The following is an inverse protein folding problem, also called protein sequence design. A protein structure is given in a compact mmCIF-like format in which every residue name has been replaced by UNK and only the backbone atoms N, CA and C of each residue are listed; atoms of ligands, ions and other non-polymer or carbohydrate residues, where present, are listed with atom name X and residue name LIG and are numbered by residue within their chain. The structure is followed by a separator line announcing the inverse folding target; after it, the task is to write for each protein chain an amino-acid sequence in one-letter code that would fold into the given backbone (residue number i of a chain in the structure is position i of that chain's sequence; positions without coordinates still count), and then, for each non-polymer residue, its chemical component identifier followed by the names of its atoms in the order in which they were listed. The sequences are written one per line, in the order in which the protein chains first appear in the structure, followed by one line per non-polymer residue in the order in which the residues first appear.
data_IF_462368615623
#
_entry.id   IF_462368615623
#
_cell.length_a   1.000
_cell.length_b   1.000
_cell.length_c   1.000
_cell.angle_alpha   90.00
_cell.angle_beta   90.00
_cell.angle_gamma   90.00
#
_symmetry.space_group_name_H-M   'P 1'
#
loop_
_entity.id
_entity.type
_entity.pdbx_description
1 polymer ?
#
# COMPACT_ATOMS: atom_id res chain seq x y z
N UNK A 1 8.53 10.01 -33.32
CA UNK A 1 7.41 10.67 -32.54
C UNK A 1 7.81 10.76 -30.89
N UNK A 2 7.75 12.09 -30.79
CA UNK A 2 7.76 12.42 -29.15
C UNK A 2 6.97 11.85 -28.41
N UNK A 3 6.99 10.86 -27.14
CA UNK A 3 6.25 10.24 -26.28
C UNK A 3 5.57 11.85 -25.61
N UNK A 4 4.34 12.11 -25.25
CA UNK A 4 3.87 13.23 -24.96
C UNK A 4 4.05 13.21 -23.73
N UNK A 5 4.41 14.32 -23.16
CA UNK A 5 4.60 14.91 -21.51
C UNK A 5 3.40 14.79 -20.95
N UNK A 6 3.53 13.75 -20.16
CA UNK A 6 2.40 14.03 -19.17
C UNK A 6 2.42 15.38 -18.15
N UNK A 7 0.70 15.30 -18.04
CA UNK A 7 0.74 16.68 -17.46
C UNK A 7 0.51 17.11 -16.14
N UNK A 8 0.65 17.79 -15.34
CA UNK A 8 0.43 18.36 -13.93
C UNK A 8 -0.96 18.37 -13.93
N UNK A 9 -1.24 17.44 -12.62
CA UNK A 9 -2.64 16.98 -11.91
C UNK A 9 -2.44 18.42 -10.57
N UNK A 10 -3.69 19.38 -10.54
CA UNK A 10 -3.73 19.96 -9.47
C UNK A 10 -4.90 19.80 -9.15
N UNK A 11 -4.86 19.42 -7.44
CA UNK A 11 -6.31 19.64 -6.57
C UNK A 11 -6.87 20.67 -6.62
N UNK A 12 -6.83 21.84 -7.42
CA UNK A 12 -7.54 22.60 -7.46
C UNK A 12 -8.55 22.52 -8.40
N UNK A 13 -8.85 21.89 -9.24
CA UNK A 13 -9.65 21.15 -10.06
C UNK A 13 -10.51 20.29 -9.86
N UNK A 14 -11.85 20.56 -10.45
CA UNK A 14 -13.15 20.08 -10.19
C UNK A 14 -13.14 18.52 -10.37
N UNK A 15 -12.93 17.56 -9.45
CA UNK A 15 -13.61 16.04 -9.85
C UNK A 15 -14.55 15.50 -9.50
N UNK A 16 -15.23 14.89 -9.99
CA UNK A 16 -16.75 14.25 -9.28
C UNK A 16 -16.22 13.53 -7.86
N UNK A 17 -17.18 13.71 -6.79
CA UNK A 17 -17.43 13.18 -5.69
C UNK A 17 -17.71 11.81 -5.87
N UNK A 18 -17.12 10.72 -5.51
CA UNK A 18 -17.65 9.52 -5.05
C UNK A 18 -18.17 9.07 -3.34
N UNK A 19 -19.23 8.65 -3.04
CA UNK A 19 -19.79 8.57 -1.81
C UNK A 19 -20.06 6.57 -1.93
N UNK A 20 -19.49 6.34 -0.71
CA UNK A 20 -19.50 5.28 -0.08
C UNK A 20 -19.81 5.07 1.46
N UNK A 21 -19.29 4.07 1.94
CA UNK A 21 -19.70 3.78 3.34
C UNK A 21 -18.92 2.52 3.80
N UNK A 22 -18.40 2.30 4.73
CA UNK A 22 -17.98 0.35 5.13
C UNK A 22 -18.68 -0.17 5.00
N UNK A 23 -18.46 -1.96 4.75
CA UNK A 23 -18.96 -2.47 4.65
C UNK A 23 -20.01 -3.08 5.91
N UNK A 24 -20.83 -3.63 5.90
CA UNK A 24 -21.77 -3.92 7.50
C UNK A 24 -21.30 -4.87 8.04
N UNK A 25 -20.46 -5.65 7.42
CA UNK A 25 -19.51 -6.94 8.31
C UNK A 25 -18.55 -6.15 8.85
N UNK A 26 -17.87 -4.64 8.55
CA UNK A 26 -16.60 -4.18 8.84
C UNK A 26 -17.02 -3.16 10.03
N UNK A 27 -18.45 -2.47 10.00
CA UNK A 27 -19.11 -1.53 10.81
C UNK A 27 -18.81 -1.95 12.03
N UNK A 28 -18.27 -0.79 13.10
CA UNK A 28 -18.43 -1.31 14.34
C UNK A 28 -19.64 -0.53 15.50
N UNK A 29 -19.37 0.84 14.62
CA UNK A 29 -20.40 1.99 15.41
C UNK A 29 -20.91 2.97 14.13
N UNK A 30 -21.65 3.57 14.71
CA UNK A 30 -21.88 4.90 13.76
C UNK A 30 -22.62 4.75 12.69
N UNK A 31 -22.65 5.49 11.59
CA UNK A 31 -22.58 5.30 10.17
C UNK A 31 -22.63 6.28 9.22
N UNK A 32 -20.92 5.94 9.12
CA UNK A 32 -20.02 7.30 8.40
C UNK A 32 -20.55 6.51 6.84
N UNK A 33 -20.28 7.94 6.79
CA UNK A 33 -20.54 8.15 5.00
C UNK A 33 -18.92 8.68 4.36
N UNK A 34 -18.23 8.11 3.87
CA UNK A 34 -17.02 8.66 3.13
C UNK A 34 -17.67 9.07 1.99
N UNK A 35 -16.88 10.36 1.25
CA UNK A 35 -16.66 11.37 0.28
C UNK A 35 -15.06 11.25 -0.35
N UNK A 36 -15.28 10.82 -1.40
CA UNK A 36 -13.83 10.65 -2.53
C UNK A 36 -14.12 11.66 -3.35
N UNK A 37 -13.02 12.37 -3.67
CA UNK A 37 -12.39 13.23 -4.75
C UNK A 37 -11.04 13.04 -5.11
N UNK A 38 -10.88 11.59 -5.97
CA UNK A 38 -9.96 11.15 -6.64
C UNK A 38 -9.28 11.91 -7.93
N UNK A 39 -8.11 12.68 -7.89
CA UNK A 39 -7.73 13.12 -8.72
C UNK A 39 -6.66 12.85 -9.64
N UNK A 40 -6.00 11.86 -9.49
CA UNK A 40 -5.25 11.15 -9.87
C UNK A 40 -5.56 9.69 -9.88
N UNK A 41 -5.07 8.71 -10.79
CA UNK A 41 -4.59 7.47 -11.16
C UNK A 41 -3.68 6.79 -12.04
N UNK A 42 -2.35 6.44 -11.44
CA UNK A 42 -1.65 6.28 -12.73
C UNK A 42 -2.28 5.15 -13.94
N UNK A 43 -1.26 4.80 -14.88
CA UNK A 43 -1.80 3.83 -15.46
C UNK A 43 -2.10 2.48 -15.44
N UNK A 44 -1.60 2.18 -14.14
CA UNK A 44 -1.35 0.90 -14.00
C UNK A 44 -2.49 0.47 -12.56
N UNK A 45 -3.43 1.59 -12.45
CA UNK A 45 -3.90 1.63 -11.30
C UNK A 45 -3.60 1.19 -9.84
N UNK A 46 -2.43 1.74 -9.40
CA UNK A 46 -1.52 1.15 -8.70
C UNK A 46 -0.92 2.79 -7.60
N UNK A 47 -1.24 3.26 -8.13
CA UNK A 47 -0.79 4.87 -7.11
C UNK A 47 -2.21 5.63 -7.60
N UNK A 48 -2.59 6.46 -6.67
CA UNK A 48 -4.05 7.36 -6.38
C UNK A 48 -3.61 8.32 -5.25
N UNK A 49 -4.18 9.24 -5.91
CA UNK A 49 -4.47 11.18 -4.91
C UNK A 49 -5.34 11.41 -4.80
N UNK A 50 -5.43 11.94 -3.89
CA UNK A 50 -6.86 12.68 -4.09
C UNK A 50 -6.79 13.42 -2.38
N UNK A 51 -8.64 13.71 -2.30
CA UNK A 51 -9.11 13.82 -0.94
C UNK A 51 -10.25 12.89 -0.55
N UNK A 52 -10.19 12.31 0.56
CA UNK A 52 -11.24 11.79 1.47
C UNK A 52 -11.50 12.51 2.51
N UNK A 53 -12.97 12.59 2.93
CA UNK A 53 -13.50 12.40 3.81
C UNK A 53 -14.68 11.48 4.41
N UNK A 54 -14.73 11.51 6.22
CA UNK A 54 -15.70 11.08 6.83
C UNK A 54 -16.62 11.66 7.61
N UNK A 55 -17.74 11.08 7.67
CA UNK A 55 -18.42 11.61 8.87
C UNK A 55 -17.98 10.69 10.28
N UNK A 56 -18.93 10.91 11.22
CA UNK A 56 -18.14 9.93 12.30
C UNK A 56 -18.58 8.71 12.38
N UNK A 57 -17.57 7.93 12.85
CA UNK A 57 -17.77 6.39 13.22
C UNK A 57 -16.51 5.51 13.28
N UNK A 58 -17.22 4.13 13.43
CA UNK A 58 -15.78 3.22 13.44
C UNK A 58 -16.21 1.73 12.78
N UNK A 59 -15.05 1.71 12.06
CA UNK A 59 -15.05 0.39 11.57
C UNK A 59 -13.45 -0.43 11.45
N UNK A 60 -13.96 -1.61 10.72
CA UNK A 60 -12.43 -2.18 10.57
C UNK A 60 -11.73 -1.96 9.22
N UNK A 61 -10.30 -2.01 9.51
CA UNK A 61 -9.57 -1.87 8.28
C UNK A 61 -8.34 -2.81 8.20
N UNK A 62 -8.24 -3.22 6.50
CA UNK A 62 -6.85 -3.73 6.55
C UNK A 62 -6.25 -3.14 5.10
N UNK A 63 -4.94 -3.11 5.25
CA UNK A 63 -4.70 -2.31 4.02
C UNK A 63 -3.52 -3.22 3.21
N UNK A 64 -3.42 -3.12 1.95
CA UNK A 64 -2.86 -4.08 0.90
C UNK A 64 -1.91 -3.48 0.48
N UNK A 65 -2.32 -1.78 0.48
CA UNK A 65 -1.65 -0.41 0.39
C UNK A 65 -0.45 0.19 1.50
N UNK A 66 0.28 0.56 0.68
CA UNK A 66 0.56 1.71 1.57
C UNK A 66 -0.19 3.00 1.64
N UNK A 67 -0.53 3.89 2.50
CA UNK A 67 -0.94 5.54 2.41
C UNK A 67 -0.69 6.32 2.95
N UNK A 68 -0.42 7.63 2.30
CA UNK A 68 -0.06 8.54 2.97
C UNK A 68 -1.06 9.39 3.04
N UNK A 69 -0.86 10.12 4.46
CA UNK A 69 -2.27 10.73 4.85
C UNK A 69 -1.85 12.18 5.37
N UNK A 70 -2.63 13.29 5.12
CA UNK A 70 -1.90 14.37 6.03
C UNK A 70 -3.71 14.88 6.03
N UNK A 71 -4.11 15.30 7.31
CA UNK A 71 -5.19 15.69 7.66
C UNK A 71 -5.04 17.06 7.63
N UNK A 72 -6.44 17.49 6.88
CA UNK A 72 -7.07 18.79 6.74
C UNK A 72 -7.97 19.33 7.72
N UNK A 73 -8.85 18.70 8.23
CA UNK A 73 -9.79 18.50 9.12
C UNK A 73 -10.04 17.21 10.07
N UNK A 74 -10.74 17.67 11.40
CA UNK A 74 -11.55 16.76 11.83
C UNK A 74 -10.24 16.01 12.99
N UNK A 75 -10.68 14.91 13.39
CA UNK A 75 -9.89 14.24 14.06
C UNK A 75 -10.22 12.14 13.71
N UNK A 76 -9.06 11.84 13.90
CA UNK A 76 -9.34 10.09 13.20
C UNK A 76 -8.33 9.64 14.76
N UNK A 77 -8.84 8.76 15.07
CA UNK A 77 -8.07 7.19 15.68
C UNK A 77 -8.05 5.88 14.96
N UNK A 78 -7.08 5.65 15.13
CA UNK A 78 -6.47 3.92 14.48
C UNK A 78 -5.67 3.30 15.62
N UNK A 79 -6.19 1.93 15.64
CA UNK A 79 -5.90 1.14 16.43
C UNK A 79 -5.65 0.04 16.33
N UNK A 80 -4.27 -0.50 16.06
CA UNK A 80 -4.23 -1.72 15.89
C UNK A 80 -3.83 -2.91 16.10
N UNK A 81 -4.36 -4.09 15.79
CA UNK A 81 -4.66 -5.10 16.12
C UNK A 81 -3.41 -5.65 17.52
N UNK A 82 -2.41 -5.26 17.45
CA UNK A 82 -1.75 -5.48 18.96
C UNK A 82 -2.02 -4.40 20.06
N UNK A 83 -3.20 -3.78 19.89
CA UNK A 83 -3.94 -2.66 20.68
C UNK A 83 -3.26 -1.36 20.77
N UNK A 84 -2.08 -1.21 19.92
CA UNK A 84 -1.06 0.19 19.54
C UNK A 84 -2.20 1.25 18.64
N UNK A 85 -1.86 2.44 19.91
CA UNK A 85 -3.35 3.60 19.30
C UNK A 85 -2.51 4.77 19.15
N UNK A 86 -3.37 5.20 17.61
CA UNK A 86 -2.18 6.75 17.27
C UNK A 86 -3.74 7.38 16.62
N UNK A 87 -3.43 8.61 17.38
CA UNK A 87 -4.74 10.05 17.35
C UNK A 87 -4.13 10.86 16.10
N UNK A 88 -4.89 11.87 15.59
CA UNK A 88 -4.15 12.49 14.53
C UNK A 88 -5.75 13.54 14.33
N UNK A 89 -5.01 14.61 14.09
CA UNK A 89 -5.89 15.83 14.33
C UNK A 89 -5.24 16.65 13.39
N UNK A 90 -6.35 17.66 12.64
CA UNK A 90 -5.62 18.64 11.66
C UNK A 90 -4.25 18.82 11.44
N UNK A 91 -3.47 18.81 10.59
CA UNK A 91 -2.42 19.49 10.63
C UNK A 91 -1.44 17.80 10.66
N UNK A 92 -1.75 16.95 11.27
CA UNK A 92 -0.90 16.03 10.95
C UNK A 92 -0.73 14.99 10.02
N UNK A 93 0.28 14.05 9.99
CA UNK A 93 1.11 13.75 8.44
C UNK A 93 1.44 12.10 9.13
N UNK A 94 1.03 11.07 8.53
CA UNK A 94 1.15 10.04 8.49
C UNK A 94 1.39 8.97 7.72
N UNK A 95 2.09 7.85 7.58
CA UNK A 95 1.80 6.64 6.81
C UNK A 95 1.14 5.07 7.34
N UNK A 96 0.13 4.73 6.50
CA UNK A 96 -0.05 3.44 7.00
C UNK A 96 0.28 2.85 5.83
N UNK A 97 1.30 1.82 6.77
CA UNK A 97 1.99 0.79 5.67
C UNK A 97 1.18 -0.48 5.80
N UNK A 98 1.58 -0.84 4.31
CA UNK A 98 0.61 -2.18 3.31
C UNK A 98 0.99 -3.50 4.43
N UNK A 99 -0.50 -4.28 5.23
CA UNK A 99 -0.32 -5.05 6.10
C UNK A 99 -1.19 -4.75 7.43
N UNK A 100 -0.94 -3.36 7.51
CA UNK A 100 -1.79 -2.75 8.53
C UNK A 100 -2.71 -3.38 8.90
N UNK A 101 -3.70 -3.62 10.20
CA UNK A 101 -4.60 -4.39 10.48
C UNK A 101 -5.24 -3.64 11.63
N UNK A 102 -6.74 -3.49 11.57
CA UNK A 102 -6.93 -2.88 12.77
C UNK A 102 -8.16 -1.72 12.71
N UNK A 103 -8.56 -0.99 13.34
CA UNK A 103 -9.53 -0.04 13.49
C UNK A 103 -9.43 1.33 12.97
N UNK A 104 -10.12 1.93 12.16
CA UNK A 104 -10.28 3.40 11.86
C UNK A 104 -11.80 4.03 12.75
N UNK A 105 -11.34 4.74 13.46
CA UNK A 105 -12.11 5.75 14.14
C UNK A 105 -12.25 7.05 13.46
N UNK A 106 -13.27 7.03 13.36
CA UNK A 106 -13.67 9.15 12.98
C UNK A 106 -14.23 9.54 14.12
N UNK A 107 -13.80 10.46 14.84
CA UNK A 107 -14.10 11.32 16.63
C UNK A 107 -14.40 12.39 15.86
N UNK A 108 -14.31 13.40 14.87
CA UNK A 108 -15.06 14.21 14.43
C UNK A 108 -14.57 14.15 13.10
N UNK A 109 -15.92 15.16 12.02
CA UNK A 109 -16.16 14.60 10.98
C UNK A 109 -14.21 15.51 10.54
N UNK A 110 -13.83 14.45 9.49
CA UNK A 110 -12.61 14.20 9.00
C UNK A 110 -12.15 14.44 7.65
N UNK A 111 -11.12 15.32 6.74
CA UNK A 111 -10.59 15.45 5.66
C UNK A 111 -8.97 15.11 5.47
N UNK A 112 -8.64 14.54 4.77
CA UNK A 112 -7.49 13.92 4.61
C UNK A 112 -7.25 14.24 2.94
N UNK A 113 -6.07 14.62 2.82
CA UNK A 113 -5.22 14.35 1.40
C UNK A 113 -4.40 12.82 1.45
N UNK A 114 -4.81 12.02 0.60
CA UNK A 114 -3.94 10.31 0.56
C UNK A 114 -3.47 10.51 -0.86
N UNK A 115 -2.34 9.73 -0.41
CA UNK A 115 -1.73 9.49 -1.54
C UNK A 115 -1.39 7.46 -1.27
N UNK A 116 -1.90 6.91 -2.14
CA UNK A 116 -1.92 5.32 -2.11
C UNK A 116 -0.67 5.01 -3.08
N UNK A 117 -0.37 3.56 -3.04
CA UNK A 117 0.52 3.32 -3.86
C UNK A 117 0.37 1.36 -2.99
N UNK A 118 -0.45 0.88 -4.18
CA UNK A 118 -0.55 -1.04 -3.90
C UNK A 118 0.60 -1.34 -4.72
N UNK A 119 1.34 -2.21 -4.11
CA UNK A 119 2.64 -2.78 -4.81
C UNK A 119 2.19 -4.21 -5.38
N UNK A 120 2.52 -3.82 -6.31
CA UNK A 120 2.69 -5.03 -7.04
C UNK A 120 2.63 -6.50 -6.22
N UNK A 121 1.74 -7.58 -6.89
CA UNK A 121 1.96 -8.58 -6.13
C UNK A 121 3.71 -9.64 -6.32
N UNK A 122 3.90 -9.96 -5.36
CA UNK A 122 5.40 -10.77 -5.64
C UNK A 122 5.04 -11.72 -6.24
N UNK A 123 6.32 -11.23 -7.20
CA UNK A 123 5.80 -12.43 -8.69
C UNK A 123 6.56 -13.67 -8.14
N UNK A 124 6.16 -15.02 -8.35
CA UNK A 124 6.81 -16.38 -8.14
C UNK A 124 7.83 -15.79 -8.07
N UNK A 125 9.08 -16.57 -7.68
CA UNK A 125 10.17 -16.42 -8.47
C UNK A 125 10.11 -17.39 -9.40
N UNK A 126 10.67 -16.66 -10.39
CA UNK A 126 10.77 -17.71 -11.63
C UNK A 126 11.67 -18.81 -11.33
N UNK A 127 11.43 -19.80 -10.72
CA UNK A 127 12.43 -21.31 -10.83
C UNK A 127 13.90 -20.66 -11.02
N UNK A 128 14.70 -20.34 -11.13
CA UNK A 128 16.11 -19.79 -11.75
C UNK A 128 16.56 -21.34 -12.41
N UNK A 129 16.09 -21.35 -13.77
CA UNK A 129 16.33 -22.75 -14.18
C UNK A 129 18.18 -23.03 -13.83
N UNK A 130 18.22 -23.81 -13.05
CA UNK A 130 19.48 -24.53 -12.40
C UNK A 130 20.26 -23.98 -13.55
N UNK A 131 21.17 -23.15 -14.00
CA UNK A 131 22.01 -23.37 -15.14
C UNK A 131 22.58 -24.60 -14.48
N UNK A 132 22.81 -25.55 -15.08
CA UNK A 132 23.79 -26.88 -15.46
C UNK A 132 25.22 -26.20 -16.16
N UNK A 133 26.05 -25.60 -14.50
CA UNK A 133 26.91 -24.97 -14.73
C UNK A 133 27.54 -26.46 -14.31
N UNK A 134 28.61 -26.82 -15.52
CA UNK A 134 29.69 -27.73 -15.69
C UNK A 134 30.09 -28.37 -14.67
N UNK A 135 29.86 -30.15 -14.73
CA UNK A 135 30.35 -30.77 -14.67
C UNK A 135 32.37 -30.71 -14.56
N UNK A 136 32.68 -30.71 -13.50
CA UNK A 136 34.06 -30.39 -13.15
C UNK A 136 34.53 -31.50 -13.58
N UNK A 137 34.99 -32.09 -14.76
CA UNK A 137 35.83 -33.62 -14.86
C UNK A 137 37.30 -33.11 -13.96
N UNK A 138 36.90 -33.85 -13.20
CA UNK A 138 37.98 -34.26 -12.15
C UNK A 138 39.04 -35.26 -13.37
N UNK A 139 40.19 -35.17 -13.47
CA UNK A 139 41.30 -35.05 -14.00
C UNK A 139 41.64 -36.49 -13.07
N UNK A 140 41.92 -37.50 -13.29
CA UNK A 140 42.14 -39.04 -12.78
C UNK A 140 44.00 -38.48 -12.37
N UNK A 141 44.00 -38.98 -10.92
CA UNK A 141 45.22 -39.21 -10.57
C UNK A 141 46.39 -39.91 -11.21
N UNK A 142 47.47 -39.42 -11.34
CA UNK A 142 48.93 -40.23 -11.88
C UNK A 142 48.79 -41.67 -11.56
N UNK A 143 49.21 -42.33 -11.49
CA UNK A 143 48.79 -43.80 -11.19
C UNK A 143 50.80 -44.33 -11.02
N UNK A 144 50.71 -44.15 -9.85
CA UNK A 144 52.38 -44.35 -8.99
C UNK A 144 52.85 -46.10 -9.46
N UNK A 145 53.52 -46.03 -10.41
CA UNK A 145 54.62 -47.04 -10.72
C UNK A 145 54.94 -47.89 -9.65
N UNK A 146 54.80 -48.70 -8.79
CA UNK A 146 55.81 -49.56 -7.85
C UNK A 146 56.76 -50.07 -8.95
N UNK A 147 57.97 -49.92 -8.70
CA UNK A 147 59.32 -50.75 -8.92
C UNK A 147 59.18 -51.72 -8.00
N UNK A 148 58.75 -53.09 -8.65
CA UNK A 148 59.67 -54.42 -8.25
C UNK A 148 61.19 -54.21 -7.73
N UNK A 149 61.80 -54.95 -6.65
CA UNK A 149 62.62 -55.80 -6.23
C UNK A 149 62.78 -56.90 -6.14
#
# INVERSE_FOLDING_TARGET
MRKPVPKIVSFAASVAAEHSAPDAARLLSGRPVFTTHNHYTDAEQRFFSGVWASTEGKWRVSYAEHEFCSMLEGRARLVSDDGSVADFATGDHFVIPAGFSGTWETLAPCRKLYVIYLPPKPQPLARRAASKEGAVRKKPAPRVRKRRR
#
